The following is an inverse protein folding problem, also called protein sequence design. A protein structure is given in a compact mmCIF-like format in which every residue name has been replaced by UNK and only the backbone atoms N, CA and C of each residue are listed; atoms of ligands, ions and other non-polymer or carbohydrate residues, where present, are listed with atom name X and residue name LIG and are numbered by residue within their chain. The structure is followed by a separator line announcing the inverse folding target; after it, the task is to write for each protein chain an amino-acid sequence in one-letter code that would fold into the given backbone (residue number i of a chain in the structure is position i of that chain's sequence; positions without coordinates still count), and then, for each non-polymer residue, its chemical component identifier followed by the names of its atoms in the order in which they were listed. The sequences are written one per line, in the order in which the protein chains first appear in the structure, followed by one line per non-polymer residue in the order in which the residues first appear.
data_IF_631116800909
#
_entry.id   IF_631116800909
#
_cell.length_a   1.000
_cell.length_b   1.000
_cell.length_c   1.000
_cell.angle_alpha   90.00
_cell.angle_beta   90.00
_cell.angle_gamma   90.00
#
_symmetry.space_group_name_H-M   'P 1'
#
loop_
_entity.id
_entity.type
_entity.pdbx_description
1 polymer ?
#
# COMPACT_ATOMS: atom_id res chain seq x y z
N UNK A 1 -15.04 13.85 -13.88
CA UNK A 1 -14.62 13.35 -13.05
C UNK A 1 -13.32 12.26 -12.56
N UNK A 2 -11.93 12.32 -12.37
CA UNK A 2 -11.31 10.54 -12.74
C UNK A 2 -11.83 9.80 -11.66
N UNK A 3 -11.79 8.38 -11.45
CA UNK A 3 -12.25 7.49 -10.87
C UNK A 3 -11.25 8.25 -9.27
N UNK A 4 -12.03 7.97 -8.20
CA UNK A 4 -11.71 7.67 -7.06
C UNK A 4 -10.57 6.68 -6.96
N UNK A 5 -9.24 6.21 -6.66
CA UNK A 5 -8.33 4.92 -6.50
C UNK A 5 -9.35 3.96 -5.40
N UNK A 6 -8.62 3.05 -5.81
CA UNK A 6 -9.56 2.01 -4.53
C UNK A 6 -8.59 1.71 -3.47
N UNK A 7 -9.12 2.01 -1.89
CA UNK A 7 -8.25 1.69 -1.01
C UNK A 7 -7.27 0.13 -1.17
N UNK A 8 -6.50 0.15 -0.76
CA UNK A 8 -5.56 -1.47 -0.53
C UNK A 8 -6.32 -2.12 0.27
N UNK A 9 -7.25 -1.67 1.41
CA UNK A 9 -8.32 -2.89 2.12
C UNK A 9 -9.29 -1.98 2.51
N UNK A 10 -10.31 -1.92 2.76
CA UNK A 10 -11.58 -2.03 3.51
C UNK A 10 -11.39 -0.67 4.96
N UNK A 11 -12.00 0.67 4.80
CA UNK A 11 -11.70 0.70 6.12
C UNK A 11 -10.17 1.71 6.05
N UNK A 12 -9.17 1.63 4.96
CA UNK A 12 -8.24 2.36 5.19
C UNK A 12 -7.89 3.49 4.11
N UNK A 13 -7.05 4.70 4.24
CA UNK A 13 -7.43 5.81 3.45
C UNK A 13 -6.42 5.60 2.25
N UNK A 14 -5.22 4.24 2.89
CA UNK A 14 -4.29 4.44 1.70
C UNK A 14 -4.73 3.42 0.25
N UNK A 15 -4.31 4.01 -0.60
CA UNK A 15 -4.72 3.51 -2.26
C UNK A 15 -3.89 2.76 -2.97
N UNK A 16 -4.83 1.63 -3.90
CA UNK A 16 -3.47 1.45 -5.05
C UNK A 16 -2.97 2.42 -5.69
N UNK A 17 -3.50 2.82 -6.03
CA UNK A 17 -2.41 4.35 -6.78
C UNK A 17 -1.36 4.61 -5.48
N UNK A 18 -1.11 4.71 -5.02
CA UNK A 18 -0.16 5.14 -3.86
C UNK A 18 1.42 3.76 -4.07
N UNK A 19 0.37 2.45 -3.30
CA UNK A 19 1.28 1.45 -3.75
C UNK A 19 1.85 1.39 -5.55
N UNK A 20 1.10 1.54 -6.46
CA UNK A 20 1.92 2.14 -7.70
C UNK A 20 2.94 2.63 -7.37
N UNK A 21 2.54 4.02 -7.21
CA UNK A 21 3.75 5.37 -7.18
C UNK A 21 4.60 4.71 -6.27
N UNK A 22 4.90 3.66 -5.53
CA UNK A 22 5.94 3.98 -4.20
C UNK A 22 6.74 2.65 -4.81
N UNK A 23 5.97 1.86 -6.13
CA UNK A 23 6.94 0.81 -6.58
C UNK A 23 7.63 1.21 -7.94
N UNK A 24 7.11 2.03 -8.87
CA UNK A 24 7.05 2.48 -9.94
C UNK A 24 8.79 3.74 -9.50
N UNK A 25 8.30 4.65 -8.56
CA UNK A 25 8.81 5.81 -8.41
C UNK A 25 9.92 6.09 -7.01
N UNK A 26 9.45 5.38 -6.67
CA UNK A 26 10.03 5.48 -5.33
C UNK A 26 10.69 4.38 -4.52
N UNK A 27 10.97 3.12 -5.63
CA UNK A 27 12.16 1.98 -5.24
C UNK A 27 11.23 1.25 -4.42
N UNK A 28 10.25 0.54 -4.34
CA UNK A 28 9.63 0.12 -2.88
C UNK A 28 10.39 -1.33 -3.70
N UNK A 29 10.79 -2.18 -3.29
CA UNK A 29 11.00 -3.45 -3.65
C UNK A 29 10.74 -4.86 -2.68
N UNK A 30 10.10 -4.65 -1.17
CA UNK A 30 9.54 -4.87 -0.64
C UNK A 30 8.35 -4.75 0.25
N UNK A 31 7.43 -5.47 0.30
CA UNK A 31 6.00 -5.51 0.91
C UNK A 31 6.49 -4.61 2.07
N UNK A 32 7.14 -4.40 2.81
CA UNK A 32 7.71 -3.71 3.99
C UNK A 32 8.00 -2.42 3.64
N UNK A 33 8.63 -2.08 2.56
CA UNK A 33 8.75 -0.71 1.71
C UNK A 33 7.33 -0.10 1.89
N UNK A 34 6.14 -0.71 1.20
CA UNK A 34 5.28 -0.03 1.13
C UNK A 34 4.60 -0.26 2.73
N UNK A 35 4.62 -1.18 3.67
CA UNK A 35 3.65 -1.10 4.75
C UNK A 35 4.31 -0.29 6.17
N UNK A 36 5.48 -0.30 5.79
CA UNK A 36 6.20 0.40 7.36
C UNK A 36 7.20 1.70 6.71
N UNK A 37 7.32 2.22 5.63
CA UNK A 37 8.06 3.01 5.18
C UNK A 37 7.52 4.07 4.52
N UNK A 38 6.65 3.79 3.42
CA UNK A 38 5.74 4.79 2.35
C UNK A 38 4.66 5.38 3.11
N UNK A 39 3.72 4.11 3.64
CA UNK A 39 2.34 4.30 3.52
C UNK A 39 2.39 4.47 5.35
N UNK A 40 3.34 3.79 6.28
CA UNK A 40 3.25 3.68 7.63
C UNK A 40 2.01 2.99 8.54
N UNK A 41 1.46 2.00 7.39
CA UNK A 41 0.14 1.22 8.05
C UNK A 41 0.93 0.34 8.79
N UNK A 42 2.16 -0.13 8.56
CA UNK A 42 3.21 -0.92 9.93
C UNK A 42 3.01 -0.09 11.51
N UNK A 43 1.89 0.98 11.64
CA UNK A 43 2.51 1.61 12.63
C UNK A 43 1.37 0.20 13.44
N UNK A 44 0.27 0.73 12.78
CA UNK A 44 -0.89 -0.13 13.25
C UNK A 44 -1.25 -1.49 12.82
N UNK A 45 -0.53 -2.91 14.04
CA UNK A 45 -0.53 -3.70 13.33
C UNK A 45 -1.92 -4.86 12.49
N UNK A 46 -2.74 -4.27 12.96
CA UNK A 46 -4.32 -4.58 12.20
C UNK A 46 -4.51 -4.30 10.71
N UNK A 47 -3.83 -2.72 10.54
CA UNK A 47 -4.06 -2.36 8.98
C UNK A 47 -2.80 -3.02 8.55
N UNK A 48 -1.27 -3.27 9.00
CA UNK A 48 -0.42 -3.72 8.26
C UNK A 48 -0.86 -5.12 7.99
N UNK A 49 -1.50 -6.07 8.86
CA UNK A 49 -1.98 -7.57 8.48
C UNK A 49 -3.30 -7.17 7.22
N UNK A 50 -4.27 -6.13 7.19
CA UNK A 50 -5.14 -6.25 6.16
C UNK A 50 -4.69 -5.91 4.82
N UNK A 51 -3.48 -4.92 4.98
CA UNK A 51 -2.82 -4.77 3.51
C UNK A 51 -2.11 -5.37 3.24
N UNK A 52 -1.34 -6.66 4.01
CA UNK A 52 0.06 -7.14 3.06
C UNK A 52 -0.66 -7.51 2.41
N UNK A 53 -1.51 -8.52 1.97
CA UNK A 53 -1.82 -9.09 0.38
C UNK A 53 -2.00 -8.03 -0.96
N UNK A 54 -2.51 -6.70 -0.32
CA UNK A 54 -2.47 -5.66 -1.60
C UNK A 54 -0.65 -5.07 -1.47
N UNK A 55 0.17 -5.64 -0.53
CA UNK A 55 1.83 -4.44 -0.99
C UNK A 55 2.10 -6.32 -1.66
N UNK A 56 1.90 -7.13 -1.27
CA UNK A 56 2.43 -8.45 -2.10
C UNK A 56 1.94 -8.93 -3.68
N UNK A 57 1.03 -8.24 -4.10
CA UNK A 57 0.28 -7.81 -5.28
C UNK A 57 0.87 -6.81 -5.85
N UNK A 58 1.21 -5.71 -5.12
CA UNK A 58 2.04 -4.66 -5.82
C UNK A 58 3.16 -4.74 -6.29
N UNK A 59 3.71 -5.64 -6.08
CA UNK A 59 5.45 -6.09 -6.55
C UNK A 59 5.29 -7.40 -7.45
N UNK A 60 4.41 -7.45 -7.86
CA UNK A 60 4.35 -8.98 -8.98
C UNK A 60 3.91 -8.23 -9.97
#
# INVERSE_FOLDING_TARGET
ALARPAPVADGLDVTEAEFAFAVTHELALTPGDLLDRRTRLGLVPADRARAHRAAEAALS
#
